data_IF_767120485722
#
_entry.id   IF_767120485722
#
_cell.length_a   1.000
_cell.length_b   1.000
_cell.length_c   1.000
_cell.angle_alpha   90.00
_cell.angle_beta   90.00
_cell.angle_gamma   90.00
#
_symmetry.space_group_name_H-M   'P 1'
#
loop_
_entity.id
_entity.type
_entity.pdbx_description
1 polymer ?
#
# COMPACT_ATOMS: atom_id res chain seq x y z
N UNK A 1 4.17 -7.70 -41.36
CA UNK A 1 4.68 -7.47 -39.98
C UNK A 1 6.04 -7.07 -40.21
N UNK A 2 6.99 -6.45 -39.64
CA UNK A 2 8.58 -6.47 -39.79
C UNK A 2 8.83 -6.56 -38.03
N UNK A 3 9.96 -7.73 -38.98
CA UNK A 3 10.63 -7.85 -37.34
C UNK A 3 12.07 -6.92 -37.58
N UNK A 4 12.64 -6.12 -36.91
CA UNK A 4 13.35 -5.28 -36.77
C UNK A 4 14.84 -6.12 -35.97
N UNK A 5 14.74 -7.20 -35.63
CA UNK A 5 15.82 -8.13 -35.19
C UNK A 5 15.28 -9.52 -35.87
N UNK A 6 16.56 -9.94 -36.94
CA UNK A 6 15.67 -11.71 -37.23
C UNK A 6 16.24 -12.65 -36.39
N UNK A 7 16.97 -12.69 -35.34
CA UNK A 7 17.23 -13.33 -34.04
C UNK A 7 16.06 -13.80 -33.53
N UNK A 8 14.57 -12.67 -33.49
CA UNK A 8 13.57 -12.63 -32.81
C UNK A 8 12.60 -13.62 -33.50
N UNK A 9 12.92 -13.89 -34.78
CA UNK A 9 11.71 -13.94 -35.65
C UNK A 9 10.72 -15.07 -34.97
N UNK A 10 11.32 -16.20 -34.64
CA UNK A 10 10.64 -17.71 -33.67
C UNK A 10 9.93 -17.10 -33.00
N UNK A 11 10.06 -16.30 -31.92
CA UNK A 11 9.49 -15.42 -31.12
C UNK A 11 7.40 -14.65 -31.93
N UNK A 12 8.27 -14.42 -33.05
CA UNK A 12 7.45 -13.28 -33.78
C UNK A 12 6.53 -14.47 -34.40
N UNK A 13 6.90 -15.04 -35.18
CA UNK A 13 6.34 -15.92 -36.47
C UNK A 13 5.27 -16.97 -35.82
N UNK A 14 4.64 -17.16 -34.66
CA UNK A 14 3.56 -17.74 -34.09
C UNK A 14 1.92 -16.35 -34.61
N UNK A 15 2.59 -15.66 -33.96
CA UNK A 15 1.71 -14.53 -34.26
C UNK A 15 1.58 -14.03 -35.69
N UNK A 16 2.68 -13.80 -36.40
CA UNK A 16 2.38 -13.45 -37.76
C UNK A 16 1.98 -14.32 -38.57
N UNK A 17 1.92 -15.74 -38.36
CA UNK A 17 1.33 -16.33 -39.04
C UNK A 17 -0.07 -17.06 -38.93
N UNK A 18 -0.64 -15.93 -37.60
CA UNK A 18 -2.12 -16.78 -36.73
C UNK A 18 -1.86 -17.94 -36.40
N UNK A 19 -0.84 -18.09 -36.12
CA UNK A 19 -0.82 -19.95 -35.63
C UNK A 19 -0.83 -19.76 -34.05
N UNK A 20 -1.35 -20.87 -33.37
CA UNK A 20 -1.92 -20.79 -31.69
C UNK A 20 -0.66 -20.05 -31.11
N UNK A 21 -1.22 -19.22 -30.46
CA UNK A 21 -0.06 -18.28 -29.52
C UNK A 21 0.01 -19.23 -28.58
N UNK A 22 1.41 -18.60 -27.43
CA UNK A 22 1.71 -19.22 -26.20
C UNK A 22 0.55 -19.56 -25.33
N UNK A 23 0.76 -20.68 -24.47
CA UNK A 23 -0.73 -20.41 -23.48
C UNK A 23 -0.92 -19.39 -22.64
N UNK A 24 -1.39 -18.76 -22.43
CA UNK A 24 -1.67 -17.81 -21.49
C UNK A 24 -2.38 -18.54 -20.53
N UNK A 25 -1.60 -18.81 -19.10
CA UNK A 25 -2.09 -19.19 -18.21
C UNK A 25 -2.28 -18.16 -17.56
N UNK A 26 -3.43 -17.69 -16.70
CA UNK A 26 -3.71 -16.54 -16.11
C UNK A 26 -3.70 -17.06 -14.89
N UNK A 27 -3.17 -15.73 -14.06
CA UNK A 27 -3.13 -15.89 -12.22
C UNK A 27 -4.82 -16.35 -11.41
N UNK A 28 -5.98 -16.39 -12.34
CA UNK A 28 -6.54 -16.47 -11.64
C UNK A 28 -7.02 -18.13 -12.07
N UNK A 29 -6.95 -18.83 -12.79
CA UNK A 29 -6.55 -20.46 -13.02
C UNK A 29 -6.01 -20.86 -12.54
N UNK A 30 -4.00 -20.47 -12.52
CA UNK A 30 -3.13 -21.44 -11.60
C UNK A 30 -4.09 -21.26 -9.77
N UNK A 31 -4.37 -20.35 -9.43
CA UNK A 31 -5.02 -20.02 -8.55
C UNK A 31 -6.09 -21.03 -8.17
N UNK A 32 -7.02 -21.49 -9.34
CA UNK A 32 -8.14 -22.35 -8.71
C UNK A 32 -7.81 -23.65 -8.85
N UNK A 33 -6.80 -23.83 -10.05
CA UNK A 33 -6.00 -25.82 -10.03
C UNK A 33 -5.17 -25.27 -8.68
N UNK A 34 -4.32 -24.94 -7.89
CA UNK A 34 -3.65 -24.57 -6.55
C UNK A 34 -4.74 -24.85 -5.30
N UNK A 35 -5.77 -24.21 -6.02
CA UNK A 35 -6.75 -24.16 -4.37
C UNK A 35 -7.60 -25.73 -4.74
N UNK A 36 -7.96 -25.98 -5.74
CA UNK A 36 -8.63 -27.34 -5.73
C UNK A 36 -7.43 -28.68 -5.51
N UNK A 37 -6.50 -28.46 -5.60
CA UNK A 37 -5.69 -29.19 -5.10
C UNK A 37 -4.85 -29.03 -3.36
N UNK A 38 -4.97 -28.09 -3.05
CA UNK A 38 -4.86 -28.10 -1.70
C UNK A 38 -6.55 -28.55 -0.74
N UNK A 39 -7.48 -28.33 -1.75
CA UNK A 39 -8.65 -28.68 -0.56
C UNK A 39 -8.63 -30.30 -0.65
N UNK A 40 -8.78 -30.82 -1.98
CA UNK A 40 -8.34 -31.93 -2.05
C UNK A 40 -7.32 -32.95 -0.82
N UNK A 41 -6.23 -32.60 -1.01
CA UNK A 41 -4.90 -32.90 -0.39
C UNK A 41 -5.40 -33.28 1.27
N UNK A 42 -6.05 -31.65 1.29
CA UNK A 42 -5.83 -31.76 3.50
C UNK A 42 -7.81 -31.96 3.45
N UNK A 43 -8.52 -32.25 2.48
CA UNK A 43 -9.56 -32.49 2.77
C UNK A 43 -10.16 -31.27 3.30
N UNK A 44 -10.21 -30.03 2.96
CA UNK A 44 -10.42 -28.87 3.53
C UNK A 44 -12.24 -28.25 2.96
N UNK A 45 -12.97 -27.71 3.83
CA UNK A 45 -14.05 -27.33 2.76
C UNK A 45 -13.81 -25.53 2.47
N UNK A 46 -14.15 -25.00 1.73
CA UNK A 46 -13.89 -23.94 1.09
C UNK A 46 -14.84 -23.23 1.81
N UNK A 47 -14.43 -21.78 2.66
CA UNK A 47 -15.56 -20.99 2.97
C UNK A 47 -14.15 -19.76 3.03
N UNK A 48 -15.11 -18.21 3.26
CA UNK A 48 -14.28 -17.29 3.57
C UNK A 48 -13.10 -17.12 4.30
N UNK A 49 -12.87 -18.25 5.34
CA UNK A 49 -12.28 -17.96 6.47
C UNK A 49 -10.88 -18.55 5.77
N UNK A 50 -11.10 -19.29 5.08
CA UNK A 50 -9.95 -19.93 4.57
C UNK A 50 -9.66 -19.37 3.04
N UNK A 51 -10.11 -18.03 2.96
CA UNK A 51 -9.50 -17.55 1.35
C UNK A 51 -9.38 -15.77 2.13
N UNK A 52 -9.66 -15.77 3.67
CA UNK A 52 -9.03 -14.88 4.12
C UNK A 52 -8.00 -14.80 4.62
N UNK A 53 -7.38 -16.21 5.17
CA UNK A 53 -6.10 -16.44 5.80
C UNK A 53 -4.80 -16.89 5.11
N UNK A 54 -5.40 -17.18 4.10
CA UNK A 54 -4.54 -18.07 3.10
C UNK A 54 -3.21 -17.07 1.99
N UNK A 55 -2.45 -16.27 2.38
CA UNK A 55 -1.89 -14.99 1.90
C UNK A 55 -1.48 -15.38 0.81
N UNK A 56 -1.10 -16.43 -0.08
CA UNK A 56 -0.44 -16.72 -1.70
C UNK A 56 -1.95 -16.20 -2.56
N UNK A 57 -3.08 -16.79 -1.81
CA UNK A 57 -4.40 -16.34 -2.96
C UNK A 57 -4.97 -14.73 -2.57
N UNK A 58 -4.50 -13.74 -1.89
CA UNK A 58 -4.81 -12.59 -1.75
C UNK A 58 -5.02 -11.95 -2.60
N UNK A 59 -3.55 -11.99 -3.41
CA UNK A 59 -4.08 -10.90 -4.64
C UNK A 59 -4.78 -11.42 -5.57
N UNK A 60 -5.68 -12.75 -5.96
CA UNK A 60 -6.89 -12.90 -6.66
C UNK A 60 -8.32 -12.56 -6.27
N UNK A 61 -8.19 -13.41 -4.76
CA UNK A 61 -9.12 -12.75 -3.81
C UNK A 61 -9.43 -11.02 -3.93
N UNK A 62 -8.54 -10.30 -3.76
CA UNK A 62 -8.56 -8.59 -4.04
C UNK A 62 -9.26 -8.47 -5.17
N UNK A 63 -8.53 -8.72 -6.28
CA UNK A 63 -9.23 -8.54 -7.77
C UNK A 63 -11.01 -8.77 -7.95
N UNK A 64 -11.27 -10.19 -7.30
CA UNK A 64 -12.57 -10.77 -7.38
C UNK A 64 -13.04 -9.60 -6.53
N UNK A 65 -12.97 -9.25 -5.36
CA UNK A 65 -13.49 -8.59 -4.19
C UNK A 65 -13.61 -7.01 -5.03
N UNK A 66 -12.65 -6.48 -5.65
CA UNK A 66 -12.41 -4.95 -6.06
C UNK A 66 -13.37 -5.13 -7.73
N UNK A 67 -13.84 -6.23 -8.33
CA UNK A 67 -14.45 -6.59 -9.38
C UNK A 67 -16.56 -6.23 -8.56
N UNK A 68 -16.69 -6.94 -8.04
CA UNK A 68 -17.93 -7.33 -7.41
C UNK A 68 -18.26 -6.08 -6.42
N UNK A 69 -17.36 -5.19 -5.80
CA UNK A 69 -17.60 -3.75 -5.23
C UNK A 69 -18.00 -2.78 -6.20
N UNK A 70 -17.50 -2.88 -7.11
CA UNK A 70 -17.92 -2.28 -8.31
C UNK A 70 -19.49 -2.17 -8.99
N UNK A 71 -19.83 -3.73 -8.83
CA UNK A 71 -21.48 -4.09 -9.27
C UNK A 71 -22.19 -4.12 -8.55
N UNK A 72 -22.10 -4.03 -7.23
CA UNK A 72 -22.84 -4.08 -6.34
C UNK A 72 -23.58 -2.93 -6.12
N UNK A 73 -24.99 -2.69 -6.73
CA UNK A 73 -25.33 -1.47 -6.41
C UNK A 73 -26.50 -1.99 -5.68
N UNK A 74 -27.19 -0.46 -5.00
CA UNK A 74 -28.18 -0.95 -3.86
C UNK A 74 -29.39 -1.28 -4.09
N UNK A 75 -29.25 -1.07 -5.91
CA UNK A 75 -30.87 -1.44 -6.41
C UNK A 75 -31.03 -3.08 -6.63
N UNK A 76 -29.86 -3.67 -6.52
CA UNK A 76 -29.54 -4.93 -6.89
C UNK A 76 -29.74 -5.67 -5.44
N UNK A 77 -31.20 -6.89 -5.85
CA UNK A 77 -31.73 -7.98 -5.04
C UNK A 77 -30.41 -8.68 -4.67
N UNK A 78 -30.29 -9.25 -3.29
CA UNK A 78 -28.85 -9.80 -2.68
C UNK A 78 -28.76 -11.56 -3.59
N UNK A 79 -29.88 -12.20 -4.33
CA UNK A 79 -30.17 -13.47 -4.63
C UNK A 79 -29.45 -13.04 -6.32
N UNK A 80 -30.10 -12.00 -6.84
CA UNK A 80 -29.95 -11.40 -8.55
C UNK A 80 -28.19 -11.00 -8.09
N UNK A 81 -27.52 -10.11 -7.33
CA UNK A 81 -26.13 -10.25 -6.66
C UNK A 81 -25.34 -11.41 -6.64
N UNK A 82 -25.67 -11.88 -6.64
CA UNK A 82 -25.18 -13.84 -5.92
C UNK A 82 -24.83 -14.18 -7.16
N UNK A 83 -26.05 -14.56 -8.23
CA UNK A 83 -26.29 -14.75 -9.49
C UNK A 83 -25.51 -14.25 -10.51
N UNK A 84 -25.57 -12.55 -10.22
CA UNK A 84 -24.34 -12.36 -11.04
C UNK A 84 -22.89 -12.56 -11.04
N UNK A 85 -22.16 -12.41 -10.01
CA UNK A 85 -21.18 -12.82 -9.39
C UNK A 85 -20.94 -14.32 -9.67
N UNK A 86 -21.45 -15.51 -9.99
CA UNK A 86 -21.36 -16.49 -10.37
C UNK A 86 -21.33 -16.21 -12.16
N UNK A 87 -22.50 -15.71 -12.74
CA UNK A 87 -22.40 -15.67 -13.88
C UNK A 87 -20.70 -15.11 -14.22
N UNK A 88 -20.16 -13.73 -13.61
CA UNK A 88 -19.05 -13.12 -14.25
C UNK A 88 -17.80 -13.99 -14.11
N UNK A 89 -17.85 -15.25 -13.18
CA UNK A 89 -17.23 -16.23 -12.84
C UNK A 89 -16.83 -16.92 -14.17
N UNK A 90 -17.95 -17.04 -15.07
CA UNK A 90 -17.73 -18.42 -16.19
C UNK A 90 -17.60 -17.14 -17.33
N UNK A 91 -17.70 -15.73 -17.30
CA UNK A 91 -16.83 -14.81 -18.53
C UNK A 91 -15.45 -14.41 -18.08
N UNK A 92 -14.92 -14.69 -16.89
CA UNK A 92 -13.48 -14.90 -16.99
C UNK A 92 -12.68 -15.91 -18.31
N UNK A 93 -11.05 -15.20 -18.51
CA UNK A 93 -10.70 -16.14 -18.97
C UNK A 93 -10.18 -17.53 -19.13
N UNK A 94 -9.86 -17.49 -17.33
CA UNK A 94 -10.02 -18.54 -16.51
C UNK A 94 -11.03 -19.90 -16.49
N UNK A 95 -12.01 -19.09 -16.85
CA UNK A 95 -13.11 -20.69 -16.79
C UNK A 95 -13.21 -21.04 -17.96
N UNK A 96 -12.53 -20.61 -19.44
CA UNK A 96 -12.24 -21.31 -20.67
C UNK A 96 -11.32 -22.49 -20.30
N UNK A 97 -10.38 -22.36 -19.60
CA UNK A 97 -9.44 -23.29 -19.23
C UNK A 97 -9.54 -24.10 -18.08
N UNK A 98 -10.66 -24.21 -17.58
CA UNK A 98 -10.84 -25.18 -16.48
C UNK A 98 -11.21 -25.90 -16.17
N UNK A 99 -11.42 -27.30 -15.90
CA UNK A 99 -11.98 -28.32 -15.87
C UNK A 99 -13.50 -28.03 -15.54
N UNK A 100 -14.21 -29.33 -15.63
CA UNK A 100 -15.85 -29.17 -15.13
C UNK A 100 -15.96 -29.14 -13.53
N UNK A 101 -15.32 -29.46 -12.51
CA UNK A 101 -15.16 -29.54 -11.33
C UNK A 101 -14.28 -28.16 -10.48
N UNK A 102 -13.10 -27.70 -11.54
CA UNK A 102 -12.85 -27.10 -11.07
C UNK A 102 -13.45 -25.26 -11.34
N UNK A 103 -14.69 -25.24 -12.42
CA UNK A 103 -14.84 -24.18 -12.85
C UNK A 103 -15.78 -24.13 -12.07
N UNK A 104 -16.63 -24.93 -11.01
CA UNK A 104 -17.75 -25.45 -10.01
C UNK A 104 -16.85 -24.62 -8.75
N UNK A 105 -15.42 -25.37 -8.75
CA UNK A 105 -14.91 -24.13 -7.97
C UNK A 105 -14.37 -23.00 -7.83
N UNK A 106 -14.33 -21.82 -9.33
CA UNK A 106 -14.37 -20.67 -9.32
C UNK A 106 -15.69 -20.30 -9.39
N UNK A 107 -16.47 -20.75 -9.63
CA UNK A 107 -18.08 -20.10 -9.04
C UNK A 107 -18.14 -20.18 -7.79
N UNK A 108 -18.47 -20.91 -6.98
CA UNK A 108 -18.30 -21.04 -5.77
C UNK A 108 -17.30 -19.93 -5.03
N UNK A 109 -16.14 -19.71 -5.25
CA UNK A 109 -15.14 -18.35 -4.93
C UNK A 109 -15.93 -17.01 -5.15
N UNK A 110 -16.48 -16.73 -6.04
CA UNK A 110 -17.51 -15.81 -6.79
C UNK A 110 -18.52 -15.70 -5.53
N UNK A 111 -19.35 -16.69 -5.84
CA UNK A 111 -20.65 -17.04 -4.76
C UNK A 111 -19.98 -15.86 -3.63
N UNK A 112 -19.04 -17.00 -2.83
CA UNK A 112 -18.80 -16.93 -1.03
C UNK A 112 -18.23 -15.60 -0.99
N UNK A 113 -17.70 -14.49 -1.92
CA UNK A 113 -16.85 -12.74 -2.20
C UNK A 113 -18.62 -12.08 -1.98
N UNK A 114 -19.26 -12.60 -2.99
CA UNK A 114 -20.72 -11.61 -3.28
C UNK A 114 -21.45 -11.95 -1.57
N UNK A 115 -21.17 -13.34 -1.45
CA UNK A 115 -22.06 -13.20 -0.15
C UNK A 115 -21.06 -12.59 0.97
N UNK A 116 -20.16 -12.81 1.14
CA UNK A 116 -19.52 -11.96 2.10
C UNK A 116 -19.64 -9.85 1.88
N UNK A 117 -19.56 -9.53 0.86
CA UNK A 117 -19.86 -8.27 0.22
C UNK A 117 -21.05 -7.78 0.88
N UNK A 118 -22.54 -8.58 0.70
CA UNK A 118 -23.54 -8.42 1.08
C UNK A 118 -23.47 -8.40 2.67
N UNK A 119 -22.98 -9.34 3.44
CA UNK A 119 -22.87 -9.08 4.97
C UNK A 119 -22.01 -7.72 5.36
N UNK A 120 -21.02 -7.22 4.96
CA UNK A 120 -20.61 -6.21 5.22
C UNK A 120 -21.22 -4.81 4.51
N UNK A 121 -22.58 -4.81 3.25
CA UNK A 121 -23.48 -3.93 3.22
C UNK A 121 -24.04 -4.04 4.27
N UNK A 122 -24.97 -5.19 4.74
CA UNK A 122 -25.56 -4.98 5.72
C UNK A 122 -25.01 -4.30 7.28
N UNK A 123 -23.70 -4.09 7.35
CA UNK A 123 -23.04 -3.77 8.53
C UNK A 123 -22.77 -2.35 8.69
N UNK A 124 -22.80 -1.92 7.18
CA UNK A 124 -22.54 -0.54 6.37
C UNK A 124 -20.53 -0.86 6.38
N UNK A 125 -20.08 -1.55 6.54
CA UNK A 125 -18.92 -1.40 6.75
C UNK A 125 -18.23 -1.55 5.11
N UNK A 126 -19.11 -1.84 4.17
CA UNK A 126 -18.84 -1.88 2.70
C UNK A 126 -18.72 -0.75 2.46
N UNK A 127 -19.48 0.68 2.96
CA UNK A 127 -19.24 1.82 2.95
C UNK A 127 -17.76 2.48 2.88
N UNK A 128 -17.32 1.84 4.13
CA UNK A 128 -15.79 2.20 4.84
C UNK A 128 -14.70 1.33 3.64
N UNK A 129 -15.30 0.65 3.69
CA UNK A 129 -14.52 -0.19 1.98
C UNK A 129 -14.21 1.00 0.67
N UNK A 130 -15.52 1.27 0.06
CA UNK A 130 -15.77 2.13 -0.65
C UNK A 130 -15.08 3.61 -0.60
N UNK A 131 -14.70 3.66 0.29
CA UNK A 131 -14.56 5.39 0.66
C UNK A 131 -13.11 5.41 0.73
N UNK A 132 -12.51 4.10 1.27
CA UNK A 132 -10.70 3.88 1.52
C UNK A 132 -10.29 3.62 0.75
N UNK A 133 -11.21 2.56 -0.37
CA UNK A 133 -10.81 2.09 -1.22
C UNK A 133 -9.63 0.65 -1.09
N UNK A 134 -9.99 0.31 0.51
CA UNK A 134 -8.84 -0.50 1.05
C UNK A 134 -9.48 -2.29 0.77
N UNK A 135 -8.50 -3.06 0.78
CA UNK A 135 -8.88 -4.54 0.34
C UNK A 135 -9.85 -4.94 1.89
N UNK A 136 -10.79 -5.35 1.16
CA UNK A 136 -11.96 -6.27 2.42
C UNK A 136 -11.36 -7.38 3.14
N UNK A 137 -10.26 -7.71 3.40
CA UNK A 137 -9.35 -8.41 4.14
C UNK A 137 -8.60 -7.91 5.33
N UNK A 138 -9.03 -6.38 4.97
CA UNK A 138 -8.03 -5.27 5.86
C UNK A 138 -9.06 -5.49 7.27
N UNK A 139 -10.25 -5.14 7.01
CA UNK A 139 -11.32 -5.27 8.02
C UNK A 139 -11.13 -5.95 8.87
N UNK A 140 -10.78 -7.46 8.64
CA UNK A 140 -10.19 -8.40 10.04
C UNK A 140 -9.24 -7.94 10.58
N UNK A 141 -8.06 -7.72 9.92
CA UNK A 141 -6.87 -7.39 10.28
C UNK A 141 -6.71 -5.83 11.25
N UNK A 142 -7.65 -4.81 10.84
CA UNK A 142 -7.72 -4.02 11.53
C UNK A 142 -8.48 -4.02 12.74
N UNK A 143 -9.28 -5.15 12.96
CA UNK A 143 -10.41 -5.19 14.24
C UNK A 143 -9.68 -6.15 14.99
N UNK A 144 -9.06 -6.61 14.85
CA UNK A 144 -8.23 -8.12 15.41
C UNK A 144 -6.91 -8.04 15.52
N UNK A 145 -6.41 -7.10 15.20
CA UNK A 145 -4.73 -6.98 15.05
C UNK A 145 -4.47 -5.07 15.47
N UNK A 146 -4.73 -4.38 14.31
CA UNK A 146 -4.54 -2.87 14.53
C UNK A 146 -5.10 -2.76 15.88
N UNK A 147 -6.31 -2.23 16.12
CA UNK A 147 -7.44 -1.89 16.70
C UNK A 147 -6.93 -1.89 18.06
N UNK A 148 -6.61 -3.76 18.72
CA UNK A 148 -6.21 -3.39 20.51
C UNK A 148 -4.77 -3.95 20.25
N UNK A 149 -4.17 -3.60 19.43
CA UNK A 149 -2.75 -3.00 19.87
C UNK A 149 -2.41 -1.68 20.32
N UNK A 150 -2.99 -0.76 20.24
CA UNK A 150 -3.37 0.55 21.57
C UNK A 150 -4.32 0.72 21.64
N UNK A 151 -4.55 0.89 23.49
CA UNK A 151 -5.95 1.05 23.68
C UNK A 151 -6.63 2.23 23.60
N UNK A 152 -5.44 3.22 23.27
CA UNK A 152 -6.03 5.09 23.35
C UNK A 152 -5.76 5.44 22.03
N UNK A 153 -6.29 5.31 21.53
CA UNK A 153 -6.63 5.63 19.91
C UNK A 153 -6.18 7.40 19.95
N UNK A 154 -7.10 8.00 20.78
CA UNK A 154 -7.93 9.02 20.62
C UNK A 154 -6.69 10.07 21.49
N UNK A 155 -5.92 9.21 21.99
CA UNK A 155 -5.06 10.17 23.20
C UNK A 155 -3.72 11.16 22.33
N UNK A 156 -3.41 12.30 22.11
CA UNK A 156 -2.30 13.01 21.64
C UNK A 156 -1.45 12.42 21.90
N UNK A 157 -0.28 12.16 20.39
CA UNK A 157 0.66 11.08 20.12
C UNK A 157 1.53 12.01 19.17
N UNK A 158 2.64 11.92 19.17
CA UNK A 158 3.46 13.03 18.00
C UNK A 158 3.56 11.60 16.84
N UNK A 159 3.16 12.29 16.00
CA UNK A 159 3.37 10.88 14.78
C UNK A 159 5.19 10.40 14.47
N UNK A 160 6.28 10.58 15.06
CA UNK A 160 7.00 9.99 15.27
C UNK A 160 7.56 9.52 16.18
N UNK A 161 6.17 9.22 17.22
CA UNK A 161 6.58 8.60 18.26
C UNK A 161 6.89 7.09 18.00
N UNK A 162 7.89 6.46 19.10
CA UNK A 162 8.42 5.16 18.81
C UNK A 162 7.57 3.84 18.98
N UNK A 163 6.39 4.21 19.84
CA UNK A 163 5.24 3.08 20.56
C UNK A 163 4.43 3.28 19.00
N UNK A 164 4.30 4.35 19.13
CA UNK A 164 3.49 4.78 17.59
C UNK A 164 3.75 3.75 16.23
N UNK A 165 4.90 4.51 16.13
CA UNK A 165 5.73 3.73 14.52
C UNK A 165 5.64 2.16 14.89
N UNK A 166 5.92 1.59 16.09
CA UNK A 166 6.22 0.11 16.02
C UNK A 166 4.94 -0.68 16.16
N UNK A 167 3.83 -0.22 17.31
CA UNK A 167 2.82 -0.39 16.85
C UNK A 167 2.02 -0.72 15.38
N UNK A 168 2.51 0.56 14.07
CA UNK A 168 2.14 0.52 12.85
C UNK A 168 2.47 -0.38 12.22
N UNK A 169 3.95 -0.45 12.38
CA UNK A 169 5.07 -1.62 11.11
C UNK A 169 4.32 -2.89 12.34
N UNK A 170 4.24 -3.16 13.19
CA UNK A 170 4.33 -4.37 13.65
C UNK A 170 3.01 -4.93 12.98
N UNK A 171 2.05 -4.11 13.18
CA UNK A 171 0.63 -4.48 12.24
C UNK A 171 0.67 -4.78 11.11
N UNK A 172 1.43 -3.79 10.31
CA UNK A 172 2.05 -4.20 9.05
C UNK A 172 2.76 -5.21 8.59
N UNK A 173 3.43 -5.56 9.37
CA UNK A 173 4.67 -6.88 9.36
C UNK A 173 4.01 -7.61 9.24
N UNK A 174 2.27 -8.24 9.95
CA UNK A 174 1.68 -9.12 9.55
C UNK A 174 0.97 -9.84 8.40
N UNK A 175 0.96 -8.55 7.67
CA UNK A 175 0.83 -9.03 5.97
C UNK A 175 1.52 -9.24 4.77
N UNK A 176 2.06 -10.50 4.55
CA UNK A 176 2.91 -11.10 3.55
C UNK A 176 3.33 -10.28 2.32
N UNK A 177 1.86 -9.50 1.74
CA UNK A 177 2.20 -9.19 0.48
C UNK A 177 3.73 -7.38 1.22
N UNK A 178 3.50 -7.47 2.06
CA UNK A 178 4.64 -6.38 3.07
C UNK A 178 6.26 -7.10 3.17
N UNK A 179 6.52 -8.28 3.77
CA UNK A 179 7.39 -9.18 4.04
C UNK A 179 8.00 -9.33 2.77
N UNK A 180 7.14 -10.11 1.76
CA UNK A 180 7.55 -10.52 -0.10
C UNK A 180 8.14 -9.18 -0.12
N UNK A 181 7.57 -8.25 -0.25
CA UNK A 181 8.07 -6.97 -1.03
C UNK A 181 9.58 -6.11 -0.86
N UNK A 182 10.03 -6.31 0.64
CA UNK A 182 11.28 -6.09 1.48
C UNK A 182 12.42 -7.00 0.65
N UNK A 183 11.77 -8.57 1.20
CA UNK A 183 13.08 -9.74 0.98
C UNK A 183 12.90 -9.39 -0.68
N UNK A 184 12.04 -9.03 -1.67
CA UNK A 184 12.43 -9.04 -3.02
C UNK A 184 13.55 -7.58 -3.31
N UNK A 185 12.74 -6.46 -2.45
CA UNK A 185 13.56 -5.22 -2.35
C UNK A 185 15.51 -5.24 -2.18
N UNK A 186 15.41 -6.39 -0.94
CA UNK A 186 16.50 -6.64 -0.81
C UNK A 186 17.21 -7.94 -1.47
N UNK A 187 16.88 -8.08 -2.17
CA UNK A 187 17.53 -9.16 -3.40
C UNK A 187 18.59 -10.74 -2.62
N UNK A 188 17.30 -10.92 -1.86
CA UNK A 188 17.38 -11.85 -0.58
C UNK A 188 16.51 -13.19 -0.77
N UNK A 189 16.48 -13.63 -1.85
CA UNK A 189 15.57 -14.79 -2.79
C UNK A 189 15.93 -15.74 -1.27
N UNK A 190 14.54 -16.71 -1.15
CA UNK A 190 14.47 -17.66 -0.08
C UNK A 190 15.14 -17.67 1.44
N UNK A 191 15.17 -16.02 1.73
CA UNK A 191 15.39 -15.75 3.43
C UNK A 191 14.41 -15.72 3.80
N UNK A 192 14.17 -15.95 5.15
CA UNK A 192 13.26 -15.92 6.70
C UNK A 192 13.46 -13.89 6.46
N UNK A 193 11.30 -13.89 6.32
CA UNK A 193 11.59 -11.88 6.51
C UNK A 193 12.33 -11.73 8.11
N UNK A 194 11.73 -12.07 8.88
CA UNK A 194 12.44 -11.93 10.32
C UNK A 194 13.40 -11.32 10.48
N UNK A 195 14.37 -11.88 9.84
CA UNK A 195 16.07 -11.16 9.94
C UNK A 195 16.24 -10.25 9.06
N UNK A 196 15.15 -9.40 8.29
CA UNK A 196 15.29 -8.23 7.76
C UNK A 196 14.25 -6.86 8.54
N UNK A 197 13.86 -7.25 9.43
CA UNK A 197 12.58 -6.91 10.14
C UNK A 197 12.92 -5.89 10.72
N UNK A 198 13.75 -5.86 11.84
CA UNK A 198 14.71 -4.82 12.60
C UNK A 198 15.21 -3.80 11.96
N UNK A 199 16.09 -3.99 10.52
CA UNK A 199 16.97 -2.99 9.80
C UNK A 199 15.17 -2.33 8.61
N UNK A 200 14.81 -3.02 8.49
CA UNK A 200 13.42 -2.20 7.42
C UNK A 200 12.92 -1.43 8.69
N UNK A 201 12.44 -1.70 10.19
CA UNK A 201 11.69 -0.71 11.03
C UNK A 201 12.53 0.54 11.14
N UNK A 202 14.18 0.60 11.24
CA UNK A 202 15.45 1.70 11.45
C UNK A 202 15.44 2.04 10.31
N UNK A 203 15.00 2.01 8.73
CA UNK A 203 15.11 1.95 8.27
C UNK A 203 13.86 3.36 7.30
N UNK A 204 12.22 2.98 8.28
CA UNK A 204 11.28 3.92 8.33
C UNK A 204 11.99 4.93 9.24
N UNK A 205 11.93 4.87 10.22
CA UNK A 205 12.26 5.60 11.34
C UNK A 205 13.20 6.83 11.28
N UNK A 206 14.00 6.31 10.33
CA UNK A 206 15.50 7.00 9.87
C UNK A 206 14.60 8.08 8.52
N UNK A 207 14.11 7.65 7.47
CA UNK A 207 12.97 8.24 6.31
C UNK A 207 12.25 9.22 7.12
N UNK A 208 11.21 8.66 8.13
CA UNK A 208 10.55 9.50 9.15
C UNK A 208 11.61 10.78 9.64
N UNK A 209 12.47 10.83 9.86
CA UNK A 209 13.33 11.77 10.74
C UNK A 209 14.28 12.40 10.03
N UNK A 210 13.62 12.63 8.36
CA UNK A 210 14.44 13.45 7.46
C UNK A 210 15.48 12.91 7.03
N UNK A 211 16.37 12.04 7.01
CA UNK A 211 17.76 11.28 7.04
C UNK A 211 17.81 11.57 5.72
N UNK A 212 19.24 11.77 5.21
CA UNK A 212 19.19 11.43 3.39
C UNK A 212 19.40 9.92 3.17
N UNK A 213 19.40 9.52 1.94
CA UNK A 213 19.85 8.03 1.17
C UNK A 213 20.74 7.60 1.75
N UNK A 214 21.93 8.87 1.65
CA UNK A 214 23.68 8.27 2.03
C UNK A 214 23.59 8.17 3.56
N UNK A 215 23.33 8.93 4.43
CA UNK A 215 23.14 8.60 5.35
C UNK A 215 22.92 7.15 6.21
N UNK A 216 21.23 7.22 5.31
CA UNK A 216 20.59 5.87 5.95
C UNK A 216 21.30 4.61 5.00
N UNK A 217 22.18 4.95 3.90
CA UNK A 217 22.88 3.22 3.50
C UNK A 217 24.24 3.18 4.49
N UNK A 218 24.78 4.32 4.93
CA UNK A 218 25.71 4.26 5.42
C UNK A 218 25.69 3.23 7.18
N UNK A 219 24.37 4.15 7.78
CA UNK A 219 24.04 4.01 8.84
C UNK A 219 23.27 1.98 8.87
N UNK A 220 22.85 1.94 8.29
CA UNK A 220 22.56 0.51 7.71
C UNK A 220 22.81 -0.14 7.43
N UNK A 221 24.28 -0.09 7.25
CA UNK A 221 25.20 -1.03 5.74
C UNK A 221 24.23 -1.51 4.61
N UNK A 222 23.68 -0.73 3.90
CA UNK A 222 22.87 -1.18 2.87
C UNK A 222 23.42 -0.65 1.41
N UNK A 223 23.26 -1.61 0.62
CA UNK A 223 24.03 -0.83 -0.62
C UNK A 223 23.07 0.19 -1.33
N UNK A 224 23.19 1.73 -1.69
CA UNK A 224 22.32 2.42 -2.34
C UNK A 224 21.36 1.93 -3.12
N UNK A 225 21.63 0.71 -3.70
CA UNK A 225 20.87 0.44 -4.97
C UNK A 225 19.43 -0.27 -4.11
N UNK A 226 20.05 -1.49 -3.47
CA UNK A 226 18.81 -2.00 -2.23
C UNK A 226 17.99 -1.26 -1.43
N UNK A 227 18.39 0.04 -1.33
CA UNK A 227 17.89 1.33 -0.20
C UNK A 227 16.63 1.75 -1.33
N UNK A 228 17.55 2.12 -2.67
CA UNK A 228 16.44 2.63 -3.60
C UNK A 228 15.11 2.03 -3.82
N UNK A 229 15.60 0.33 -4.07
CA UNK A 229 14.45 -0.21 -4.60
C UNK A 229 13.67 -0.72 -3.00
N UNK A 230 13.90 -0.46 -1.95
CA UNK A 230 13.17 -0.38 -0.67
C UNK A 230 12.38 1.04 -0.37
N UNK A 231 12.63 1.84 -0.64
CA UNK A 231 12.27 3.05 -0.82
C UNK A 231 11.17 3.39 -1.86
N UNK A 232 11.52 3.04 -3.05
CA UNK A 232 10.28 3.15 -4.60
C UNK A 232 9.34 2.38 -4.19
N UNK A 233 9.88 0.44 -3.80
CA UNK A 233 9.02 -0.31 -3.98
C UNK A 233 8.03 -0.58 -2.71
N UNK A 234 8.53 -0.47 -1.23
CA UNK A 234 7.85 -0.78 -0.42
C UNK A 234 7.43 0.63 0.46
N UNK A 235 8.58 1.83 0.60
CA UNK A 235 7.91 2.62 1.30
C UNK A 235 6.87 3.66 0.41
N UNK A 236 6.71 3.74 -1.17
CA UNK A 236 6.21 5.00 -1.42
C UNK A 236 4.69 3.65 -2.12
N UNK A 237 5.09 2.99 -1.95
CA UNK A 237 4.35 2.19 -2.65
C UNK A 237 3.11 1.29 -1.19
N UNK A 238 4.15 -0.41 -0.98
CA UNK A 238 3.47 -1.10 -0.24
C UNK A 238 2.81 -1.12 1.11
N UNK A 239 4.00 -0.70 1.54
CA UNK A 239 3.73 0.42 3.04
C UNK A 239 2.98 1.20 3.35
N UNK A 240 3.71 1.98 2.49
CA UNK A 240 1.99 3.56 2.33
C UNK A 240 0.69 3.00 1.92
N UNK A 241 0.28 1.94 1.15
CA UNK A 241 -0.57 1.70 0.93
C UNK A 241 -1.49 1.13 2.14
N UNK A 242 -1.08 -0.04 2.37
CA UNK A 242 -1.68 -0.28 3.48
C UNK A 242 -1.53 0.31 5.04
N UNK A 243 -0.66 1.04 5.17
CA UNK A 243 -0.85 2.65 6.48
C UNK A 243 -1.97 2.79 6.45
N UNK A 244 -1.92 3.70 5.04
CA UNK A 244 -3.42 4.88 4.85
C UNK A 244 -4.19 3.88 4.63
N UNK A 245 -4.25 2.68 4.00
CA UNK A 245 -6.02 1.73 4.39
C UNK A 245 -6.23 1.59 5.59
N UNK A 246 -5.12 1.05 6.43
CA UNK A 246 -5.22 0.58 7.49
C UNK A 246 -5.96 1.34 8.67
N UNK A 247 -5.22 2.84 8.90
CA UNK A 247 -5.43 4.09 9.51
C UNK A 247 -6.68 4.57 8.87
N UNK A 248 -7.02 4.75 7.89
CA UNK A 248 -8.53 4.81 7.44
C UNK A 248 -9.74 4.24 8.01
N UNK A 249 -9.80 2.98 7.79
CA UNK A 249 -10.60 1.64 8.37
C UNK A 249 -10.51 1.82 9.79
N UNK A 250 -9.47 2.24 10.79
CA UNK A 250 -9.65 2.31 11.89
C UNK A 250 -10.02 3.66 12.41
N UNK A 251 -9.82 4.61 11.80
CA UNK A 251 -10.74 5.75 11.85
C UNK A 251 -11.99 5.76 11.46
N UNK A 252 -13.00 4.79 10.94
CA UNK A 252 -14.26 4.76 10.28
C UNK A 252 -14.41 3.83 11.48
N UNK A 253 -13.95 2.71 11.79
CA UNK A 253 -14.38 1.69 12.73
C UNK A 253 -14.20 2.41 14.26
N UNK A 254 -13.39 3.46 14.69
CA UNK A 254 -13.75 4.15 16.06
C UNK A 254 -14.71 5.12 15.80
N UNK A 255 -14.58 5.99 14.96
CA UNK A 255 -16.23 6.75 14.76
C UNK A 255 -17.09 5.67 14.53
N UNK A 256 -17.44 4.73 14.68
CA UNK A 256 -18.67 4.30 14.38
C UNK A 256 -18.76 3.84 16.25
N UNK A 257 -17.63 3.72 17.06
CA UNK A 257 -18.07 3.83 18.56
C UNK A 257 -17.70 5.05 18.80
N UNK A 258 -17.62 6.29 18.39
CA UNK A 258 -18.09 7.58 18.80
C UNK A 258 -16.88 8.43 19.15
N UNK A 259 -15.48 7.44 18.73
CA UNK A 259 -13.90 7.72 19.21
C UNK A 259 -13.36 8.44 17.94
N UNK A 260 -12.84 9.72 18.22
CA UNK A 260 -12.54 10.80 17.36
C UNK A 260 -10.76 10.21 17.76
N UNK A 261 -10.15 9.90 16.19
CA UNK A 261 -8.61 9.41 16.57
C UNK A 261 -7.75 10.69 16.65
N UNK A 262 -6.89 10.94 17.32
CA UNK A 262 -6.04 11.76 17.53
C UNK A 262 -5.05 11.92 15.83
N UNK A 263 -5.33 13.08 15.68
CA UNK A 263 -4.69 14.45 14.71
C UNK A 263 -2.67 13.23 14.47
N UNK A 264 -2.46 13.23 15.52
CA UNK A 264 -1.20 12.34 15.10
C UNK A 264 -0.94 11.33 14.84
N UNK A 265 -1.54 10.30 15.19
CA UNK A 265 -2.16 9.04 14.19
C UNK A 265 -2.57 9.37 12.45
N UNK A 266 -3.26 9.81 12.44
CA UNK A 266 -3.46 10.24 10.91
C UNK A 266 -2.40 11.10 10.38
N UNK A 267 -1.61 11.98 11.14
CA UNK A 267 -0.27 12.18 10.32
C UNK A 267 0.63 11.58 9.91
N UNK A 268 0.52 10.08 10.88
CA UNK A 268 1.40 9.30 10.67
C UNK A 268 1.98 8.78 9.22
N UNK A 269 0.70 8.81 8.35
CA UNK A 269 0.32 8.62 6.93
C UNK A 269 1.30 10.01 6.35
N UNK A 270 1.19 11.03 6.24
CA UNK A 270 1.71 12.28 5.84
C UNK A 270 3.19 11.88 6.03
N UNK A 271 3.93 11.87 7.24
CA UNK A 271 5.42 11.76 8.14
C UNK A 271 6.12 10.64 6.98
N UNK A 272 5.00 9.15 6.82
CA UNK A 272 5.74 8.08 6.33
C UNK A 272 5.41 8.60 4.51
N UNK A 273 4.96 9.42 4.00
CA UNK A 273 4.87 9.45 2.85
C UNK A 273 5.62 10.28 2.18
N UNK A 274 5.85 11.40 2.93
CA UNK A 274 7.28 12.48 2.81
C UNK A 274 8.26 12.21 3.51
N UNK A 275 8.58 11.20 3.93
CA UNK A 275 9.84 10.81 4.95
C UNK A 275 10.17 12.43 6.03
N UNK A 276 9.17 13.36 6.22
CA UNK A 276 9.53 14.33 7.06
C UNK A 276 9.67 14.24 8.33
N UNK A 277 10.41 15.17 9.26
CA UNK A 277 11.02 14.96 10.19
C UNK A 277 9.49 15.79 11.37
N UNK A 278 8.65 16.59 10.68
CA UNK A 278 8.00 17.89 11.27
C UNK A 278 7.01 17.89 10.70
N UNK A 279 5.26 18.52 10.72
CA UNK A 279 4.53 19.40 9.90
C UNK A 279 4.70 20.25 9.32
N UNK A 280 5.46 20.91 9.19
CA UNK A 280 5.94 22.14 8.39
C UNK A 280 6.77 21.91 7.20
N UNK A 281 8.00 20.54 7.43
CA UNK A 281 7.62 19.69 6.24
C UNK A 281 6.98 19.08 5.30
N UNK A 282 5.94 18.33 6.20
CA UNK A 282 4.75 17.93 5.65
C UNK A 282 4.06 18.84 4.86
N UNK A 283 3.48 20.04 5.19
CA UNK A 283 2.95 21.13 4.72
C UNK A 283 3.77 21.26 3.38
N UNK A 284 4.76 21.86 3.72
CA UNK A 284 5.54 21.93 2.16
C UNK A 284 5.85 21.18 1.19
N UNK A 285 5.84 20.00 1.45
CA UNK A 285 5.82 18.80 0.47
C UNK A 285 4.25 18.68 -0.09
N UNK A 286 3.73 19.00 0.66
CA UNK A 286 2.05 18.59 -0.53
C UNK A 286 1.42 19.88 -0.67
N UNK A 287 2.20 21.14 -0.39
CA UNK A 287 2.46 22.76 -1.19
C UNK A 287 2.65 22.63 -2.48
N UNK A 288 3.57 20.99 -2.59
CA UNK A 288 4.42 21.52 -4.12
C UNK A 288 5.50 21.25 -4.45
N UNK A 289 6.73 21.73 -2.92
CA UNK A 289 7.77 21.51 -3.19
C UNK A 289 8.37 20.44 -3.64
N UNK A 290 9.11 19.79 -4.65
CA UNK A 290 9.39 18.76 -4.99
C UNK A 290 10.74 18.09 -4.02
N UNK A 291 11.48 19.46 -3.91
CA UNK A 291 13.29 18.39 -3.25
C UNK A 291 12.82 18.29 -1.97
N UNK A 292 12.95 16.93 -1.34
CA UNK A 292 12.85 16.26 -0.08
C UNK A 292 13.87 16.66 0.95
N UNK A 293 14.90 17.21 0.14
CA UNK A 293 16.33 17.93 0.92
C UNK A 293 15.83 19.56 1.36
N UNK A 294 14.89 19.88 0.33
CA UNK A 294 14.28 21.17 0.48
C UNK A 294 13.41 21.64 1.67
N UNK A 295 11.83 20.74 1.24
CA UNK A 295 11.38 20.73 2.43
C UNK A 295 11.62 20.03 3.98
N UNK A 296 12.51 19.29 3.73
CA UNK A 296 13.09 18.83 5.20
C UNK A 296 13.85 20.09 6.10
N UNK A 297 15.08 20.55 5.26
CA UNK A 297 15.66 21.29 5.82
C UNK A 297 14.88 22.89 5.94
N UNK A 298 14.07 23.35 5.26
CA UNK A 298 13.13 24.50 5.15
C UNK A 298 12.14 24.21 6.83
N UNK A 299 11.83 23.00 6.61
CA UNK A 299 11.15 22.59 7.51
C UNK A 299 11.39 22.71 9.36
N UNK A 300 12.38 22.22 9.41
CA UNK A 300 13.46 21.86 10.20
C UNK A 300 14.06 23.28 11.08
N UNK A 301 14.18 24.22 9.84
CA UNK A 301 14.35 26.01 10.18
C UNK A 301 13.49 26.44 10.31
N UNK A 302 11.96 26.88 10.06
CA UNK A 302 11.12 27.44 10.89
C UNK A 302 10.74 26.44 12.13
N UNK A 303 10.88 25.23 12.23
CA UNK A 303 9.48 24.59 13.41
C UNK A 303 11.09 24.81 14.67
N UNK A 304 12.84 25.01 14.09
CA UNK A 304 13.20 25.69 15.43
C UNK A 304 13.32 26.80 15.51
N UNK A 305 11.95 27.68 15.14
CA UNK A 305 11.88 29.47 15.11
C UNK A 305 10.71 29.47 16.05
N UNK A 306 10.26 28.26 16.38
CA UNK A 306 8.49 28.43 17.09
C UNK A 306 7.53 29.05 16.62
N UNK A 307 7.14 28.82 14.84
CA UNK A 307 6.27 29.29 14.00
C UNK A 307 5.34 28.60 14.60
N UNK A 308 3.37 28.93 14.54
CA UNK A 308 3.08 28.12 14.46
C UNK A 308 2.09 28.16 12.88
N UNK A 309 1.84 26.96 12.51
CA UNK A 309 2.21 26.38 11.14
C UNK A 309 0.39 26.67 10.72
N UNK A 310 0.50 27.79 9.93
CA UNK A 310 -0.89 27.93 8.96
C UNK A 310 -0.01 27.39 7.49
N UNK A 311 -0.95 26.81 6.69
CA UNK A 311 -0.09 26.33 5.57
C UNK A 311 0.51 27.84 4.40
N UNK A 312 -0.71 28.12 4.46
CA UNK A 312 -0.30 29.54 3.51
C UNK A 312 0.96 30.20 4.14
N UNK A 313 1.05 30.75 5.09
CA UNK A 313 2.56 31.23 6.42
C UNK A 313 3.80 30.31 6.30
N UNK A 314 3.59 29.14 5.98
CA UNK A 314 4.84 28.32 6.07
C UNK A 314 5.17 28.53 4.85
N UNK A 315 4.51 28.68 3.91
CA UNK A 315 5.23 28.59 2.22
C UNK A 315 5.62 30.30 2.02
N UNK A 316 5.10 31.46 2.58
CA UNK A 316 6.04 32.37 2.48
C UNK A 316 7.13 32.82 3.54
N UNK A 317 6.70 31.84 4.68
CA UNK A 317 8.05 31.98 5.57
C UNK A 317 9.42 31.41 5.09
N UNK A 318 9.12 30.30 4.54
CA UNK A 318 9.87 29.49 3.34
C UNK A 318 10.89 30.34 2.18
N UNK A 319 9.89 30.67 1.68
CA UNK A 319 10.39 31.68 0.57
C UNK A 319 11.29 32.69 0.84
N UNK A 320 10.61 33.65 1.72
CA UNK A 320 11.50 34.57 2.79
C UNK A 320 12.76 34.60 3.06
N UNK A 321 12.50 33.49 4.05
CA UNK A 321 14.30 32.39 4.59
C UNK A 321 14.85 32.38 3.29
N UNK A 322 14.84 31.64 2.10
CA UNK A 322 15.41 31.30 1.13
C UNK A 322 16.16 32.58 0.45
N UNK A 323 15.41 33.75 0.49
CA UNK A 323 15.99 35.33 -0.12
C UNK A 323 16.57 35.51 0.89
N UNK A 324 16.45 35.50 2.54
CA UNK A 324 17.06 36.47 3.35
C UNK A 324 18.90 35.50 3.59
N UNK A 325 18.60 34.54 3.32
CA UNK A 325 19.97 33.50 3.81
C UNK A 325 20.28 32.59 2.35
N UNK A 326 20.55 33.56 1.12
CA UNK A 326 20.50 33.10 -0.05
C UNK A 326 22.08 31.83 -0.30
N UNK A 327 23.12 32.55 0.60
CA UNK A 327 24.39 32.03 0.24
C UNK A 327 24.28 30.73 1.42
N UNK A 328 23.72 30.63 2.58
CA UNK A 328 23.69 29.72 2.98
C UNK A 328 22.94 28.36 2.67
N UNK A 329 21.64 28.77 2.64
CA UNK A 329 20.76 27.72 1.77
C UNK A 329 21.99 27.59 0.13
N UNK A 330 22.23 28.22 -0.33
CA UNK A 330 22.57 27.74 -1.87
C UNK A 330 23.75 26.75 -1.17
N UNK A 331 24.56 26.69 -0.42
CA UNK A 331 25.77 26.00 0.12
C UNK A 331 25.33 24.31 0.83
N UNK A 332 24.21 25.05 1.49
CA UNK A 332 23.56 23.58 1.74
C UNK A 332 22.63 22.97 1.55
N UNK A 333 21.97 23.55 -0.03
CA UNK A 333 20.88 22.20 -0.69
C UNK A 333 21.32 22.28 -2.00
N UNK A 334 22.25 23.03 -2.73
CA UNK A 334 22.90 22.74 -4.01
C UNK A 334 22.14 23.83 -4.85
N UNK A 335 22.96 24.51 -5.68
CA UNK A 335 22.50 25.22 -6.46
C UNK A 335 20.97 25.07 -7.34
N UNK A 336 20.98 23.49 -7.87
CA UNK A 336 20.18 23.01 -8.43
C UNK A 336 18.52 22.82 -7.62
N UNK A 337 18.99 22.40 -6.45
CA UNK A 337 18.07 21.78 -5.26
C UNK A 337 17.54 23.44 -4.70
N UNK A 338 18.33 24.48 -4.51
CA UNK A 338 17.86 25.71 -4.22
C UNK A 338 16.90 26.60 -5.43
N UNK A 339 17.62 26.54 -6.86
CA UNK A 339 16.90 26.74 -7.76
C UNK A 339 15.34 26.69 -8.07
N UNK A 340 15.32 25.65 -8.16
CA UNK A 340 13.41 24.51 -7.92
C UNK A 340 13.09 25.46 -6.58
N UNK A 341 13.24 25.30 -5.61
CA UNK A 341 13.05 25.51 -4.19
C UNK A 341 12.22 26.59 -4.77
N UNK A 342 13.47 27.75 -4.47
CA UNK A 342 12.71 29.41 -5.12
C UNK A 342 11.68 29.12 -6.13
N UNK A 343 11.81 28.26 -7.02
CA UNK A 343 10.64 28.42 -8.43
C UNK A 343 9.22 27.59 -7.62
N UNK A 344 9.76 26.62 -6.74
CA UNK A 344 8.19 25.61 -6.53
C UNK A 344 7.31 26.63 -5.14
N UNK A 345 8.27 27.43 -4.71
CA UNK A 345 7.49 28.24 -3.19
C UNK A 345 7.46 29.73 -3.96
N UNK A 346 7.77 30.29 -5.01
CA UNK A 346 6.98 31.57 -5.64
C UNK A 346 5.87 31.54 -7.11
#
# INVERSE_FOLDING_TARGET
>A
MICANPDQWHLIQPVAIQGAGEPVHGSLCSFIQQLNSELIQFRLVLNNELLEHNAPIHPVVDGVDSTLIDLISEEIGEEDFVTHARQLAEQTFAAQQLAQGQLELLRNVFELRARRLLSLRQTGQLAWIRQTGAKVRLLYSVEQILLPARERWQEPIDPLDNELRATILEWAWTHRELQNEIVQSLNLEDSDPERVKGTFFEFVRLWMAGASFIDMSQQLTIKMDDLLALHTRVITFTLQSLVDQGINLLTHRLHADGIEIAPGVTNFCEHLRFGAPNQIACILASSGLRHRKAYVALGNSIHQQGSVAFAGMVKNQALEGLRQHAEGWQAHLGDLVYINALKDLS
#
